data_IF_717856968120
#
_entry.id   IF_717856968120
#
_cell.length_a   1.000
_cell.length_b   1.000
_cell.length_c   1.000
_cell.angle_alpha   90.00
_cell.angle_beta   90.00
_cell.angle_gamma   90.00
#
_symmetry.space_group_name_H-M   'P 1'
#
loop_
_entity.id
_entity.type
_entity.pdbx_description
1 polymer ?
#
# COMPACT_ATOMS: atom_id res chain seq x y z
N UNK A 1 -19.43 19.43 31.20
CA UNK A 1 -17.92 18.93 31.35
C UNK A 1 -17.27 17.90 30.78
N UNK A 2 -16.70 18.19 30.00
CA UNK A 2 -15.47 17.14 29.10
C UNK A 2 -15.11 16.48 30.12
N UNK A 3 -15.29 15.20 29.64
CA UNK A 3 -14.47 13.65 29.64
C UNK A 3 -13.19 13.67 28.96
N UNK A 4 -12.24 13.13 29.65
CA UNK A 4 -10.97 13.11 29.05
C UNK A 4 -10.98 12.07 28.14
N UNK A 5 -10.40 12.88 26.74
CA UNK A 5 -10.08 11.99 25.23
C UNK A 5 -8.91 11.15 25.66
N UNK A 6 -9.13 10.18 25.94
CA UNK A 6 -8.23 8.67 26.23
C UNK A 6 -6.93 9.01 24.94
N UNK A 7 -5.68 9.21 25.14
CA UNK A 7 -5.11 9.21 23.98
C UNK A 7 -5.34 7.99 23.48
N UNK A 8 -5.73 7.66 21.79
CA UNK A 8 -4.95 6.86 20.99
C UNK A 8 -3.86 6.23 21.24
N UNK A 9 -3.68 5.22 22.12
CA UNK A 9 -2.56 4.74 22.08
C UNK A 9 -1.62 4.17 20.86
N UNK A 10 -1.02 5.07 20.52
CA UNK A 10 0.16 5.24 19.05
C UNK A 10 0.84 4.05 19.51
N UNK A 11 0.44 2.40 19.22
CA UNK A 11 1.41 1.77 19.87
C UNK A 11 1.33 1.54 18.26
N UNK A 12 2.81 0.90 17.72
CA UNK A 12 3.38 0.36 16.70
C UNK A 12 2.69 0.57 15.21
N UNK A 13 2.79 1.86 14.91
CA UNK A 13 2.94 2.07 13.45
C UNK A 13 3.74 2.13 12.57
N UNK A 14 4.59 0.60 12.84
CA UNK A 14 5.62 0.23 12.39
C UNK A 14 4.81 -0.83 11.01
N UNK A 15 4.34 -0.18 10.39
CA UNK A 15 4.52 -0.79 8.83
C UNK A 15 5.52 -0.59 8.07
N UNK A 16 6.81 -1.62 8.26
CA UNK A 16 7.31 -2.15 7.23
C UNK A 16 6.87 -2.23 6.01
N UNK A 17 7.68 -1.98 5.27
CA UNK A 17 7.13 -2.76 3.88
C UNK A 17 6.69 -4.38 4.09
N UNK A 18 5.21 -4.56 3.91
CA UNK A 18 4.49 -5.30 3.41
C UNK A 18 5.54 -6.41 2.37
N UNK A 19 6.24 -7.56 3.12
CA UNK A 19 6.71 -8.26 2.34
C UNK A 19 5.88 -9.49 2.21
N UNK A 20 5.46 -10.17 1.15
CA UNK A 20 4.60 -11.10 0.37
C UNK A 20 5.33 -12.50 0.30
N UNK A 21 6.70 -12.46 0.23
CA UNK A 21 7.87 -13.28 -0.43
C UNK A 21 7.73 -13.56 -1.49
N UNK A 22 6.29 -13.40 -2.16
CA UNK A 22 6.51 -13.17 -3.83
C UNK A 22 7.28 -11.91 -4.25
N UNK A 23 8.86 -12.05 -5.07
CA UNK A 23 9.18 -11.14 -5.40
C UNK A 23 8.23 -10.00 -6.32
N UNK A 24 7.92 -10.23 -7.37
CA UNK A 24 6.86 -9.95 -7.83
C UNK A 24 5.46 -9.08 -7.46
N UNK A 25 5.35 -9.81 -6.32
CA UNK A 25 4.08 -8.86 -5.63
C UNK A 25 4.45 -7.72 -4.54
N UNK A 26 5.69 -7.74 -4.24
CA UNK A 26 7.06 -7.11 -3.13
C UNK A 26 6.94 -5.69 -4.00
N UNK A 27 7.69 -5.71 -5.19
CA UNK A 27 7.92 -4.83 -6.74
C UNK A 27 6.90 -4.18 -6.31
N UNK A 28 5.24 -4.43 -6.74
CA UNK A 28 4.13 -3.79 -6.49
C UNK A 28 3.93 -2.92 -5.54
N UNK A 29 3.67 -3.47 -4.16
CA UNK A 29 3.44 -3.03 -3.28
C UNK A 29 5.15 -2.00 -3.18
N UNK A 30 5.97 -1.88 -3.33
CA UNK A 30 6.73 -1.27 -2.84
C UNK A 30 6.49 0.25 -3.74
N UNK A 31 5.85 -0.43 -5.29
CA UNK A 31 5.69 1.04 -5.91
C UNK A 31 4.45 1.73 -5.25
N UNK A 32 3.67 0.89 -5.03
CA UNK A 32 2.06 1.60 -4.55
C UNK A 32 3.09 2.43 -3.19
N UNK A 33 3.86 1.65 -2.77
CA UNK A 33 4.24 3.08 -1.18
C UNK A 33 5.03 4.30 -2.03
N UNK A 34 5.22 4.39 -2.87
CA UNK A 34 6.23 5.16 -3.55
C UNK A 34 5.11 6.14 -3.93
N UNK A 35 4.10 5.31 -4.55
CA UNK A 35 2.64 6.67 -4.83
C UNK A 35 2.37 7.31 -4.06
N UNK A 36 2.14 6.26 -2.94
CA UNK A 36 1.10 6.87 -1.74
C UNK A 36 1.77 8.27 -1.15
N UNK A 37 3.63 8.50 -1.34
CA UNK A 37 4.15 9.72 -0.91
C UNK A 37 4.00 11.14 -1.88
N UNK A 38 3.58 10.60 -3.26
CA UNK A 38 3.72 11.82 -3.82
C UNK A 38 2.31 12.43 -4.07
N UNK A 39 2.52 14.10 -4.18
CA UNK A 39 1.04 15.15 -4.23
C UNK A 39 0.05 14.67 -4.99
N UNK A 40 -0.98 14.30 -4.22
CA UNK A 40 -3.25 13.93 -5.08
C UNK A 40 -3.20 14.12 -6.39
N UNK A 41 -2.10 15.40 -7.06
CA UNK A 41 -2.35 15.59 -8.03
C UNK A 41 -1.66 14.48 -9.44
N UNK A 42 -1.24 14.08 -8.70
CA UNK A 42 0.07 12.64 -9.68
C UNK A 42 -0.04 11.29 -9.08
N UNK A 43 -1.25 11.61 -8.15
CA UNK A 43 -1.56 10.14 -7.32
C UNK A 43 -2.68 9.52 -8.05
N UNK A 44 -3.66 10.01 -8.51
CA UNK A 44 -4.84 9.32 -9.03
C UNK A 44 -4.41 8.62 -10.53
N UNK A 45 -3.30 9.31 -11.14
CA UNK A 45 -3.08 8.72 -12.71
C UNK A 45 -1.86 6.87 -11.97
N UNK A 46 -1.07 7.70 -11.66
CA UNK A 46 -0.39 6.29 -10.95
C UNK A 46 -0.66 5.18 -10.43
N UNK A 47 -1.40 5.97 -9.18
CA UNK A 47 -2.62 5.11 -8.48
C UNK A 47 -2.99 3.78 -9.22
N UNK A 48 -3.56 4.43 -10.19
CA UNK A 48 -4.92 3.41 -11.43
C UNK A 48 -3.98 2.73 -11.89
N UNK A 49 -2.64 2.92 -12.66
CA UNK A 49 -1.61 2.33 -13.41
C UNK A 49 -1.02 1.32 -12.38
N UNK A 50 -0.72 1.63 -11.00
CA UNK A 50 -0.13 0.32 -10.37
C UNK A 50 -1.12 -0.87 -9.83
N UNK A 51 -2.61 -0.22 -9.83
CA UNK A 51 -3.62 -1.08 -9.33
C UNK A 51 -3.97 -2.34 -10.66
N UNK A 52 -3.80 -1.66 -11.90
CA UNK A 52 -3.68 -2.75 -13.01
C UNK A 52 -2.32 -3.45 -12.85
N UNK A 53 -1.85 -3.22 -12.75
CA UNK A 53 -0.13 -4.00 -12.17
C UNK A 53 -0.30 -4.64 -11.38
N UNK A 54 -0.69 -4.78 -10.35
CA UNK A 54 -0.83 -5.51 -9.32
C UNK A 54 -2.65 -6.67 -10.36
N UNK A 55 -3.06 -6.77 -10.40
CA UNK A 55 -4.58 -7.16 -10.72
C UNK A 55 -3.86 -7.99 -11.75
N UNK A 56 -2.73 -7.98 -12.84
CA UNK A 56 -2.37 -8.67 -13.91
C UNK A 56 -1.66 -9.71 -13.24
N UNK A 57 -0.84 -9.02 -12.24
CA UNK A 57 0.24 -9.96 -11.59
C UNK A 57 -0.27 -11.08 -10.77
N UNK A 58 -1.65 -10.91 -10.12
CA UNK A 58 -2.53 -12.09 -9.16
C UNK A 58 -3.24 -12.66 -10.44
N UNK A 59 -3.45 -12.23 -11.12
CA UNK A 59 -4.36 -13.16 -12.35
C UNK A 59 -2.95 -14.07 -13.36
N UNK A 60 -1.94 -13.68 -13.11
CA UNK A 60 -0.53 -14.53 -13.95
C UNK A 60 -0.40 -16.07 -12.81
N UNK A 61 -0.80 -15.65 -11.79
CA UNK A 61 -0.29 -15.99 -10.83
C UNK A 61 -1.38 -17.40 -10.51
N UNK A 62 -2.53 -16.94 -10.69
CA UNK A 62 -3.84 -17.79 -10.62
C UNK A 62 -3.94 -18.73 -11.87
N UNK A 63 -3.40 -18.13 -13.00
CA UNK A 63 -3.16 -19.29 -13.97
C UNK A 63 -2.51 -20.32 -14.01
N UNK A 64 -1.21 -20.55 -13.30
CA UNK A 64 -0.35 -21.29 -12.95
C UNK A 64 -0.31 -22.36 -11.95
#
# INVERSE_FOLDING_TARGET
MTGPVRPLDASDAESGPVSCGSPEVDAVLHTLAVIDSLPLGEQVGQYTQAHRALADTLRAIDET
#
